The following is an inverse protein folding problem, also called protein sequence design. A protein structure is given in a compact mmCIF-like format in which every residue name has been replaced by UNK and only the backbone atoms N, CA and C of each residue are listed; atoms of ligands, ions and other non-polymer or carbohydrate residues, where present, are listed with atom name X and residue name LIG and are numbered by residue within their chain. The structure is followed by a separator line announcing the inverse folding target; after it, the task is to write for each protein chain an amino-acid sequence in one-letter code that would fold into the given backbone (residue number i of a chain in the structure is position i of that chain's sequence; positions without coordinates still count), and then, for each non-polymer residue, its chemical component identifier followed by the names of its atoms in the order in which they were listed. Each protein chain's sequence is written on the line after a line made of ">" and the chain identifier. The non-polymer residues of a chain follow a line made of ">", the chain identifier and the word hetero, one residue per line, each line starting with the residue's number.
data_IF_751195686819
#
_entry.id   IF_751195686819
#
_cell.length_a   1.000
_cell.length_b   1.000
_cell.length_c   1.000
_cell.angle_alpha   90.00
_cell.angle_beta   90.00
_cell.angle_gamma   90.00
#
_symmetry.space_group_name_H-M   'P 1'
#
loop_
_entity.id
_entity.type
_entity.pdbx_description
1 polymer ?
#
# COMPACT_ATOMS: atom_id res chain seq x y z
N UNK A 1 -19.05 2.54 24.76
CA UNK A 1 -18.99 3.18 23.51
C UNK A 1 -17.23 3.57 23.37
N UNK A 2 -16.85 2.68 22.08
CA UNK A 2 -15.51 3.28 21.69
C UNK A 2 -15.54 4.35 20.86
N UNK A 3 -15.03 5.54 21.28
CA UNK A 3 -14.93 6.78 20.13
C UNK A 3 -14.23 6.10 19.31
N UNK A 4 -13.86 5.82 17.92
CA UNK A 4 -13.18 5.70 17.54
C UNK A 4 -12.62 7.26 16.94
N UNK A 5 -12.26 7.98 16.72
CA UNK A 5 -11.69 9.24 16.03
C UNK A 5 -10.88 8.81 14.41
N UNK A 6 -11.48 8.16 13.96
CA UNK A 6 -10.37 8.04 12.57
C UNK A 6 -10.67 9.68 12.29
N UNK A 7 -9.62 9.13 11.49
CA UNK A 7 -9.69 11.11 10.22
C UNK A 7 -8.81 10.70 8.89
N UNK A 8 -9.55 11.40 8.08
CA UNK A 8 -9.01 11.36 6.69
C UNK A 8 -8.75 12.41 5.92
N UNK A 9 -7.89 12.30 5.73
CA UNK A 9 -6.67 13.68 5.11
C UNK A 9 -6.55 13.40 3.20
N UNK A 10 -6.58 14.33 2.84
CA UNK A 10 -5.76 14.65 1.48
C UNK A 10 -4.44 14.62 1.71
N UNK A 11 -3.39 13.59 0.89
CA UNK A 11 -2.06 14.05 1.05
C UNK A 11 -1.51 15.02 0.28
N UNK A 12 -0.85 16.24 0.80
CA UNK A 12 -0.54 17.27 0.11
C UNK A 12 0.28 16.67 -1.09
N UNK A 13 0.18 16.92 -2.61
CA UNK A 13 1.27 16.39 -3.62
C UNK A 13 1.33 18.16 -4.71
N UNK A 14 2.64 17.82 -5.48
CA UNK A 14 3.45 19.21 -6.21
C UNK A 14 3.17 18.42 -7.55
N UNK A 15 2.23 18.61 -8.18
CA UNK A 15 1.64 17.46 -9.52
C UNK A 15 2.58 18.66 -10.51
N UNK A 16 2.78 19.48 -10.59
CA UNK A 16 3.72 20.78 -11.23
C UNK A 16 5.10 20.14 -12.17
N UNK A 17 5.54 19.32 -11.13
CA UNK A 17 6.89 18.55 -10.97
C UNK A 17 6.98 17.45 -11.91
N UNK A 18 5.56 16.77 -12.33
CA UNK A 18 5.60 15.36 -12.57
C UNK A 18 5.65 15.76 -14.08
N UNK A 19 6.40 14.76 -15.06
CA UNK A 19 6.22 14.48 -16.61
C UNK A 19 5.46 14.09 -16.89
N UNK A 20 4.61 14.24 -18.31
CA UNK A 20 3.45 14.42 -18.87
C UNK A 20 2.78 12.72 -18.58
N UNK A 21 3.39 11.89 -18.49
CA UNK A 21 2.70 10.06 -18.49
C UNK A 21 2.58 10.04 -16.94
N UNK A 22 3.47 10.54 -16.11
CA UNK A 22 3.16 10.41 -14.60
C UNK A 22 2.10 11.55 -13.96
N UNK A 23 1.92 12.89 -14.77
CA UNK A 23 0.61 13.51 -14.18
C UNK A 23 -0.42 12.97 -15.60
N UNK A 24 -0.62 12.26 -16.16
CA UNK A 24 -2.16 11.53 -16.96
C UNK A 24 -2.59 10.38 -16.13
N UNK A 25 -2.06 9.94 -15.28
CA UNK A 25 -2.13 8.62 -14.59
C UNK A 25 -2.16 8.73 -12.77
N UNK A 26 -1.80 10.30 -12.76
CA UNK A 26 -1.85 10.32 -10.77
C UNK A 26 -3.07 10.06 -10.22
N UNK A 27 -2.29 9.47 -8.99
CA UNK A 27 -3.64 8.97 -8.33
C UNK A 27 -4.00 10.04 -6.97
N UNK A 28 -5.34 10.02 -7.14
CA UNK A 28 -6.22 10.74 -5.74
C UNK A 28 -5.31 9.93 -4.48
N UNK A 29 -4.32 10.32 -3.64
CA UNK A 29 -4.13 10.26 -2.74
C UNK A 29 -4.41 10.68 -1.20
N UNK A 30 -5.11 9.18 -0.57
CA UNK A 30 -5.52 10.04 0.68
C UNK A 30 -4.87 8.83 1.96
N UNK A 31 -4.87 9.97 3.11
CA UNK A 31 -4.20 9.15 4.18
C UNK A 31 -5.58 8.85 5.20
N UNK A 32 -5.49 7.81 5.87
CA UNK A 32 -6.41 7.43 6.61
C UNK A 32 -5.57 7.16 8.45
N UNK A 33 -6.11 7.86 9.24
CA UNK A 33 -5.92 7.59 10.68
C UNK A 33 -6.94 6.91 11.83
N UNK A 34 -6.18 5.65 12.15
CA UNK A 34 -7.10 5.07 12.39
C UNK A 34 -7.12 4.84 14.44
N UNK A 35 -7.85 5.37 15.01
CA UNK A 35 -7.72 5.13 16.18
C UNK A 35 -7.66 3.98 17.27
N UNK A 36 -7.74 4.20 19.11
CA UNK A 36 -8.66 2.62 19.30
C UNK A 36 -8.01 1.52 19.69
N UNK A 37 -6.33 1.71 19.50
CA UNK A 37 -6.02 0.17 19.56
C UNK A 37 -5.11 0.49 21.01
N UNK A 38 -5.00 -0.25 22.04
CA UNK A 38 -4.19 -0.74 22.50
C UNK A 38 -2.53 -1.25 22.87
N UNK A 39 -2.93 -2.07 21.70
CA UNK A 39 -1.58 -2.82 22.00
C UNK A 39 -1.27 -2.77 20.03
N UNK A 40 0.43 -2.72 20.06
CA UNK A 40 0.76 -2.33 18.31
C UNK A 40 0.54 -3.69 17.49
N UNK A 41 1.19 -4.94 18.06
CA UNK A 41 1.03 -5.86 17.48
C UNK A 41 -0.84 -6.47 17.06
N UNK A 42 -1.51 -5.92 17.68
CA UNK A 42 -2.91 -6.16 17.63
C UNK A 42 -3.43 -5.47 17.04
N UNK A 43 -3.23 -4.20 16.66
CA UNK A 43 -3.58 -3.39 15.75
C UNK A 43 -2.72 -3.58 14.81
N UNK A 44 -1.90 -3.92 14.26
CA UNK A 44 -0.76 -4.47 12.70
C UNK A 44 -2.05 -5.60 12.04
N UNK A 45 -2.39 -6.51 13.17
CA UNK A 45 -3.29 -7.37 12.68
C UNK A 45 -4.41 -7.11 12.35
N UNK A 46 -5.78 -6.15 13.06
CA UNK A 46 -6.57 -5.54 12.66
C UNK A 46 -6.39 -5.15 11.58
N UNK A 47 -5.41 -4.03 11.47
CA UNK A 47 -4.84 -3.27 9.84
C UNK A 47 -5.02 -3.95 9.04
N UNK A 48 -4.68 -5.35 9.29
CA UNK A 48 -4.55 -6.34 7.88
C UNK A 48 -5.59 -7.04 7.65
N UNK A 49 -6.61 -6.71 8.28
CA UNK A 49 -7.60 -7.55 8.32
C UNK A 49 -8.78 -6.38 7.33
N UNK A 50 -8.33 -5.14 7.85
CA UNK A 50 -9.28 -4.18 7.28
C UNK A 50 -8.63 -3.97 5.97
N UNK A 51 -7.18 -3.92 5.73
CA UNK A 51 -6.84 -3.59 4.18
C UNK A 51 -7.63 -4.54 3.67
N UNK A 52 -7.00 -5.95 3.99
CA UNK A 52 -7.75 -7.08 3.15
C UNK A 52 -9.22 -7.20 2.49
N UNK A 53 -10.16 -6.54 3.41
CA UNK A 53 -11.76 -6.33 3.31
C UNK A 53 -11.95 -5.57 2.36
N UNK A 54 -11.08 -4.33 2.69
CA UNK A 54 -11.29 -3.50 2.05
C UNK A 54 -10.48 -3.45 0.28
N UNK A 55 -9.50 -3.99 -0.13
CA UNK A 55 -8.95 -4.38 -1.63
C UNK A 55 -9.83 -5.97 -1.90
N UNK A 56 -10.61 -6.57 -1.63
CA UNK A 56 -11.70 -7.53 -1.86
C UNK A 56 -13.25 -7.03 -1.73
N UNK A 57 -13.72 -5.99 -1.22
CA UNK A 57 -14.90 -5.58 -1.51
C UNK A 57 -14.64 -4.15 -2.47
N UNK A 58 -13.70 -3.70 -2.51
CA UNK A 58 -13.58 -2.39 -3.82
C UNK A 58 -13.22 -3.76 -4.98
N UNK A 59 -12.34 -4.82 -5.12
CA UNK A 59 -12.39 -5.61 -6.22
C UNK A 59 -13.40 -6.00 -6.81
N UNK A 60 -14.79 -6.47 -5.73
CA UNK A 60 -15.79 -7.01 -6.23
C UNK A 60 -16.86 -6.34 -6.28
N UNK A 61 -16.75 -5.08 -6.59
CA UNK A 61 -17.45 -4.19 -6.28
C UNK A 61 -17.62 -3.70 -8.14
N UNK A 62 -18.76 -3.00 -8.31
CA UNK A 62 -18.87 -1.77 -9.69
C UNK A 62 -17.99 -0.73 -9.91
N UNK A 63 -17.49 0.16 -9.11
CA UNK A 63 -16.62 0.56 -8.79
C UNK A 63 -15.84 0.91 -10.47
N UNK A 64 -15.99 1.90 -11.58
CA UNK A 64 -15.31 2.01 -12.59
C UNK A 64 -13.80 2.00 -11.82
N UNK A 65 -12.96 1.96 -12.71
CA UNK A 65 -11.24 2.25 -12.26
C UNK A 65 -11.26 1.20 -11.13
N UNK A 66 -11.67 0.38 -10.68
CA UNK A 66 -11.52 -0.40 -9.30
C UNK A 66 -10.21 -0.99 -9.69
N UNK A 67 -9.49 -1.22 -10.13
CA UNK A 67 -7.93 -2.09 -10.69
C UNK A 67 -6.88 -1.22 -10.19
N UNK A 68 -7.38 0.27 -10.30
CA UNK A 68 -6.47 1.04 -10.29
C UNK A 68 -6.21 1.36 -8.68
N UNK A 69 -7.19 0.97 -7.57
CA UNK A 69 -7.31 1.19 -6.43
C UNK A 69 -6.16 -0.19 -5.45
N UNK A 70 -5.63 0.49 -4.69
CA UNK A 70 -4.52 0.00 -3.81
C UNK A 70 -4.39 0.96 -2.73
N UNK A 71 -4.12 0.02 -1.75
CA UNK A 71 -3.63 0.46 -0.17
C UNK A 71 -1.83 -0.05 -0.45
N UNK A 72 -1.24 1.52 -0.28
CA UNK A 72 0.18 1.38 -0.28
C UNK A 72 0.58 0.68 0.77
N UNK A 73 -0.08 1.14 2.18
CA UNK A 73 0.36 0.87 3.43
C UNK A 73 -0.43 1.44 4.39
N UNK A 74 -0.73 0.00 5.32
CA UNK A 74 -2.16 -0.05 6.67
C UNK A 74 -1.19 -0.27 7.70
N UNK A 75 -0.33 0.55 8.74
CA UNK A 75 0.48 -0.52 9.64
C UNK A 75 0.41 0.92 10.82
N UNK A 76 0.54 0.55 12.39
CA UNK A 76 1.18 1.29 12.88
C UNK A 76 3.24 1.20 13.13
N UNK A 77 3.27 1.40 12.25
CA UNK A 77 5.31 1.02 12.46
C UNK A 77 5.56 1.39 11.14
N UNK A 78 4.93 2.11 9.88
CA UNK A 78 6.13 2.40 8.18
C UNK A 78 4.56 3.03 7.92
N UNK A 79 5.30 3.95 7.03
CA UNK A 79 4.44 4.98 6.07
C UNK A 79 5.15 4.72 4.72
N UNK A 80 4.89 4.90 3.76
CA UNK A 80 5.20 4.69 2.02
C UNK A 80 4.54 5.76 1.27
N UNK A 81 5.98 6.47 0.96
CA UNK A 81 5.54 7.76 -0.13
C UNK A 81 6.14 7.04 -1.38
N UNK A 82 5.53 7.27 -2.46
CA UNK A 82 6.06 6.63 -3.80
C UNK A 82 5.34 6.97 -4.90
N UNK A 83 5.29 6.90 -6.09
CA UNK A 83 4.76 6.88 -7.22
C UNK A 83 6.11 7.09 -8.36
N UNK A 84 5.20 7.40 -9.37
CA UNK A 84 6.72 7.63 -11.28
C UNK A 84 7.17 8.69 -10.86
N UNK A 85 8.35 8.59 -10.08
CA UNK A 85 9.18 9.70 -9.21
C UNK A 85 10.48 9.46 -9.87
N UNK A 86 11.00 10.59 -9.80
CA UNK A 86 12.66 9.95 -10.16
C UNK A 86 13.18 10.64 -8.23
N UNK A 87 14.21 9.97 -7.90
CA UNK A 87 14.54 10.03 -6.49
C UNK A 87 14.71 11.65 -6.30
N UNK A 88 15.14 12.50 -7.00
CA UNK A 88 15.05 14.13 -6.96
C UNK A 88 13.54 14.58 -6.72
N UNK A 89 12.64 13.82 -7.66
CA UNK A 89 10.94 14.58 -7.58
C UNK A 89 10.06 14.03 -5.99
N UNK A 90 10.66 13.31 -5.37
CA UNK A 90 9.77 12.56 -4.47
C UNK A 90 9.78 13.32 -3.11
N UNK A 91 11.16 14.26 -3.24
CA UNK A 91 10.50 15.07 -1.87
C UNK A 91 9.97 16.36 -2.48
N UNK A 92 10.28 16.62 -3.29
CA UNK A 92 8.77 17.94 -3.76
C UNK A 92 8.13 17.69 -4.02
N UNK A 93 8.21 16.46 -4.38
CA UNK A 93 6.11 16.17 -4.87
C UNK A 93 5.44 15.56 -3.78
N UNK A 94 6.04 15.52 -2.25
CA UNK A 94 5.58 14.80 -1.44
C UNK A 94 6.15 16.05 -0.05
N UNK A 95 5.11 17.29 0.03
CA UNK A 95 5.57 18.55 0.83
C UNK A 95 5.74 18.12 2.61
N UNK A 96 4.99 17.00 2.92
CA UNK A 96 5.23 16.07 4.02
C UNK A 96 6.33 15.82 4.57
N UNK A 97 7.20 15.60 3.35
CA UNK A 97 8.41 14.29 3.50
C UNK A 97 9.87 15.69 3.53
N UNK A 98 9.06 17.06 3.32
CA UNK A 98 10.32 18.36 4.24
C UNK A 98 9.24 18.89 5.61
N UNK A 99 8.54 18.23 5.99
CA UNK A 99 8.81 18.73 7.25
C UNK A 99 9.24 18.26 8.54
N UNK A 100 9.27 19.19 9.07
CA UNK A 100 10.63 18.97 10.31
C UNK A 100 10.24 18.17 11.78
N UNK A 101 9.07 17.49 11.40
CA UNK A 101 8.24 16.66 12.39
C UNK A 101 7.93 15.35 11.79
N UNK A 102 8.65 15.11 10.76
CA UNK A 102 8.58 14.31 9.77
C UNK A 102 10.43 12.92 9.88
N UNK A 103 9.95 12.16 11.03
CA UNK A 103 11.52 11.90 11.79
C UNK A 103 11.20 10.31 11.63
N UNK A 104 12.00 9.94 11.42
CA UNK A 104 12.14 7.76 10.92
C UNK A 104 13.65 7.47 11.67
N UNK A 105 13.21 6.87 12.29
CA UNK A 105 14.55 5.51 12.61
C UNK A 105 15.42 5.10 11.26
N UNK A 106 14.48 4.94 10.62
CA UNK A 106 14.63 3.96 9.29
C UNK A 106 14.72 4.35 8.22
N UNK A 107 14.80 4.21 6.81
CA UNK A 107 14.36 4.62 5.47
C UNK A 107 14.59 3.49 4.97
N UNK A 108 14.01 2.56 4.00
CA UNK A 108 14.00 2.17 2.87
C UNK A 108 13.47 2.13 1.49
N UNK A 109 14.57 2.61 1.06
CA UNK A 109 14.41 3.79 -0.47
C UNK A 109 14.87 2.82 -1.81
N UNK A 110 13.91 3.19 -2.63
CA UNK A 110 14.51 2.46 -3.95
C UNK A 110 13.94 3.51 -4.96
N UNK A 111 14.34 3.59 -6.21
CA UNK A 111 14.66 4.09 -6.97
C UNK A 111 14.09 3.52 -8.86
N UNK A 112 14.17 2.49 -8.73
CA UNK A 112 13.95 1.68 -10.18
C UNK A 112 12.52 0.83 -10.06
N UNK A 113 12.13 0.73 -11.14
CA UNK A 113 11.13 -0.01 -12.12
C UNK A 113 11.88 -1.46 -12.52
N UNK A 114 10.83 -2.44 -11.90
CA UNK A 114 11.17 -3.74 -12.81
C UNK A 114 12.04 -3.26 -15.06
N UNK A 115 12.50 -4.03 -14.95
CA UNK A 115 13.19 -3.40 -16.69
C UNK A 115 11.57 -3.98 -17.62
N UNK A 116 11.02 -4.99 -17.04
CA UNK A 116 10.15 -6.03 -17.83
C UNK A 116 8.52 -5.02 -17.53
N UNK A 117 8.23 -4.57 -16.69
CA UNK A 117 7.04 -3.50 -16.50
C UNK A 117 7.05 -2.37 -17.18
N UNK A 118 6.18 -2.19 -17.72
CA UNK A 118 5.55 -0.65 -17.77
C UNK A 118 5.25 -0.45 -16.46
N UNK A 119 6.11 1.05 -15.99
CA UNK A 119 5.95 1.94 -15.64
C UNK A 119 4.58 2.78 -14.60
N UNK A 120 3.92 2.33 -13.41
CA UNK A 120 2.81 2.25 -12.96
C UNK A 120 2.92 3.21 -11.85
N UNK A 121 1.84 4.41 -11.45
CA UNK A 121 2.06 4.26 -9.74
C UNK A 121 2.05 3.32 -8.72
N UNK A 122 1.20 2.22 -9.39
CA UNK A 122 0.80 1.35 -8.11
C UNK A 122 2.23 0.27 -8.61
N UNK A 123 3.00 0.13 -9.16
CA UNK A 123 3.71 -0.50 -9.44
C UNK A 123 5.12 0.19 -8.55
N UNK A 124 5.09 1.43 -8.75
CA UNK A 124 6.60 2.13 -7.51
C UNK A 124 6.57 0.90 -6.35
N UNK A 125 7.89 1.19 -6.68
CA UNK A 125 8.44 0.79 -5.01
C UNK A 125 8.59 1.86 -4.00
N UNK A 126 8.49 1.56 -3.09
CA UNK A 126 8.70 -0.21 -1.85
C UNK A 126 7.35 -0.74 -1.78
N UNK A 127 7.25 -2.26 -1.33
CA UNK A 127 6.23 -2.50 -1.54
C UNK A 127 6.07 -3.02 0.15
N UNK A 128 5.73 -2.28 0.90
CA UNK A 128 5.72 -2.06 2.46
C UNK A 128 6.96 -2.40 3.22
N UNK A 129 7.89 -3.76 3.23
CA UNK A 129 8.82 -3.67 3.91
C UNK A 129 9.78 -4.82 3.01
N UNK A 130 9.69 -4.82 1.03
CA UNK A 130 10.13 -4.59 0.25
C UNK A 130 10.24 -3.92 -1.04
N UNK A 131 11.88 -4.30 -1.31
CA UNK A 131 12.07 -3.08 -2.37
C UNK A 131 13.06 -4.13 -3.69
N UNK A 132 12.74 -4.54 -4.60
CA UNK A 132 13.39 -4.81 -5.49
C UNK A 132 13.00 -4.93 -6.84
N UNK A 133 14.33 -4.71 -7.45
CA UNK A 133 13.97 -4.47 -8.76
C UNK A 133 14.65 -5.54 -9.87
N UNK A 134 14.94 -6.55 -9.74
CA UNK A 134 14.89 -8.03 -10.15
C UNK A 134 13.78 -8.48 -10.68
N UNK A 135 13.54 -9.68 -11.45
CA UNK A 135 12.62 -10.48 -12.24
C UNK A 135 11.95 -11.38 -11.40
N UNK A 136 10.79 -11.95 -11.01
CA UNK A 136 10.55 -13.28 -10.68
C UNK A 136 9.70 -14.04 -11.66
N UNK A 137 10.60 -14.84 -12.36
CA UNK A 137 10.28 -15.60 -13.10
C UNK A 137 9.35 -16.97 -13.32
N UNK A 138 8.91 -16.99 -11.50
CA UNK A 138 8.24 -18.41 -10.75
C UNK A 138 7.17 -17.73 -10.25
N UNK A 139 6.58 -16.64 -10.65
CA UNK A 139 5.52 -15.73 -10.16
C UNK A 139 4.07 -16.63 -10.23
N UNK A 140 4.04 -17.13 -11.40
CA UNK A 140 2.79 -17.63 -11.87
C UNK A 140 2.56 -18.81 -11.13
N UNK A 141 3.53 -19.74 -10.59
CA UNK A 141 3.94 -20.60 -9.74
C UNK A 141 3.60 -20.53 -8.26
N UNK A 142 4.35 -19.31 -7.96
CA UNK A 142 4.24 -19.24 -6.52
C UNK A 142 2.73 -19.16 -5.75
N UNK A 143 2.22 -18.18 -7.25
CA UNK A 143 0.65 -17.93 -7.29
C UNK A 143 -0.16 -19.34 -6.95
N UNK A 144 0.20 -20.00 -7.48
CA UNK A 144 -1.08 -21.27 -7.24
C UNK A 144 -0.54 -21.85 -6.65
N UNK A 145 0.67 -22.13 -5.90
CA UNK A 145 0.83 -22.56 -4.62
C UNK A 145 0.17 -22.00 -3.51
N UNK A 146 0.25 -20.51 -3.08
CA UNK A 146 -0.48 -19.96 -2.59
C UNK A 146 -2.05 -20.08 -2.29
N UNK A 147 -2.37 -20.28 -3.44
CA UNK A 147 -3.85 -20.39 -3.96
C UNK A 147 -4.11 -21.78 -3.64
N UNK A 148 -3.49 -22.75 -3.54
CA UNK A 148 -4.01 -24.20 -3.60
C UNK A 148 -3.73 -24.42 -2.04
N UNK A 149 -2.69 -23.11 -1.17
CA UNK A 149 -2.69 -23.39 0.40
C UNK A 149 -3.80 -22.69 1.32
N UNK A 150 -4.15 -21.53 0.21
CA UNK A 150 -5.23 -20.94 0.82
C UNK A 150 -6.68 -21.75 1.41
N UNK A 151 -6.53 -22.66 0.79
CA UNK A 151 -7.82 -24.27 0.76
C UNK A 151 -7.52 -24.44 2.75
N UNK A 152 -6.42 -24.89 2.75
CA UNK A 152 -6.13 -25.45 4.16
C UNK A 152 -5.61 -24.35 4.94
N UNK A 153 -5.51 -22.94 4.85
CA UNK A 153 -4.65 -22.34 6.11
C UNK A 153 -6.18 -21.23 6.86
N UNK A 154 -5.65 -22.10 8.05
CA UNK A 154 -6.48 -21.51 9.41
C UNK A 154 -5.48 -20.98 10.27
N UNK A 155 -5.90 -19.60 11.14
CA UNK A 155 -4.89 -18.94 12.30
C UNK A 155 -6.15 -18.72 13.28
N UNK A 156 -5.57 -18.86 14.48
CA UNK A 156 -5.85 -18.96 15.83
C UNK A 156 -6.29 -16.79 15.98
N UNK A 157 -5.17 -16.40 15.02
CA UNK A 157 -5.22 -14.95 15.46
C UNK A 157 -5.43 -13.70 14.61
N UNK A 158 -6.20 -14.55 13.24
CA UNK A 158 -6.51 -13.80 12.35
C UNK A 158 -8.16 -14.20 12.04
N UNK A 159 -8.95 -15.45 13.55
CA UNK A 159 -10.42 -15.18 12.81
C UNK A 159 -10.44 -15.75 11.56
N UNK A 160 -11.53 -16.15 10.95
CA UNK A 160 -12.11 -16.95 9.87
C UNK A 160 -11.35 -16.28 8.67
N UNK A 161 -10.42 -16.71 8.10
CA UNK A 161 -9.70 -16.72 6.89
C UNK A 161 -10.34 -16.55 5.31
N UNK A 162 -11.69 -16.77 5.80
CA UNK A 162 -12.74 -16.65 4.38
C UNK A 162 -12.70 -15.24 4.02
N UNK A 163 -12.97 -14.67 5.05
CA UNK A 163 -13.17 -13.29 5.11
C UNK A 163 -12.37 -12.27 4.38
N UNK A 164 -10.62 -12.56 4.49
CA UNK A 164 -9.28 -12.35 3.83
C UNK A 164 -9.32 -13.05 2.38
N UNK A 165 -9.74 -13.62 1.55
CA UNK A 165 -10.09 -14.77 0.76
C UNK A 165 -9.87 -13.78 -0.71
N UNK A 166 -9.22 -13.73 -1.38
CA UNK A 166 -8.37 -14.46 -1.47
C UNK A 166 -7.02 -13.73 -0.84
N UNK A 167 -5.96 -13.95 -0.92
CA UNK A 167 -4.82 -13.59 -0.08
C UNK A 167 -4.16 -13.08 -0.76
N UNK A 168 -4.08 -13.22 -2.07
CA UNK A 168 -3.02 -12.72 -3.25
C UNK A 168 -4.12 -12.67 -4.52
#
# INVERSE_FOLDING_TARGET
>A
EMCIRDSLRNVPTCPEILGEAALANEPDIKQVFITGFTETETADRKLYLIRKRIENKVRMSAIPAKEDFYIVSLSTKSIIYKGMLSSLQLRNYYPDLTNNYFTSGLALVHSRFSTNTFPTWGLAQPFRLLAHNGEINTIRGNRGWMEARESVLSSPTLGDIKEIRPII
#
